data_IF_252428013617
#
_entry.id   IF_252428013617
#
_cell.length_a   1.000
_cell.length_b   1.000
_cell.length_c   1.000
_cell.angle_alpha   90.00
_cell.angle_beta   90.00
_cell.angle_gamma   90.00
#
_symmetry.space_group_name_H-M   'P 1'
#
loop_
_entity.id
_entity.type
_entity.pdbx_description
1 polymer ?
#
# COMPACT_ATOMS: atom_id res chain seq x y z
N UNK A 1 -15.64 13.98 2.63
CA UNK A 1 -14.55 13.62 2.42
C UNK A 1 -14.42 12.23 2.33
N UNK A 2 -13.52 11.47 0.98
CA UNK A 2 -13.99 10.34 0.76
C UNK A 2 -13.47 9.35 1.96
N UNK A 3 -14.18 9.20 2.89
CA UNK A 3 -13.36 8.23 4.61
C UNK A 3 -12.90 6.68 4.20
N UNK A 4 -13.15 6.13 3.00
CA UNK A 4 -12.48 5.13 2.30
C UNK A 4 -11.10 4.78 1.67
N UNK A 5 -11.52 6.04 1.72
CA UNK A 5 -9.86 6.45 1.13
C UNK A 5 -9.18 6.06 2.33
N UNK A 6 -9.32 7.09 3.21
CA UNK A 6 -8.23 7.24 4.47
C UNK A 6 -8.09 5.94 5.41
N UNK A 7 -9.50 5.09 5.27
CA UNK A 7 -9.12 3.78 6.12
C UNK A 7 -8.36 2.84 4.97
N UNK A 8 -8.76 2.79 3.97
CA UNK A 8 -7.98 1.72 3.20
C UNK A 8 -6.52 1.75 3.10
N UNK A 9 -6.17 3.53 3.30
CA UNK A 9 -4.45 3.63 3.29
C UNK A 9 -4.23 3.47 4.73
N UNK A 10 -4.81 3.34 5.81
CA UNK A 10 -4.87 3.24 7.33
C UNK A 10 -4.04 1.69 7.07
N UNK A 11 -5.16 1.23 6.75
CA UNK A 11 -4.65 -0.53 6.70
C UNK A 11 -4.03 -1.20 5.80
N UNK A 12 -3.33 -0.28 4.88
CA UNK A 12 -2.01 -0.53 4.00
C UNK A 12 -0.99 -0.23 4.62
N UNK A 13 -0.44 1.10 5.29
CA UNK A 13 0.24 1.50 5.56
C UNK A 13 0.36 0.51 7.44
N UNK A 14 -0.90 0.17 7.52
CA UNK A 14 -0.38 -1.23 8.71
C UNK A 14 0.53 -2.47 8.99
N UNK A 15 -0.40 -2.53 7.40
CA UNK A 15 0.50 -4.13 6.33
C UNK A 15 1.45 -3.88 6.21
N UNK A 16 2.28 -3.08 5.93
CA UNK A 16 3.90 -2.20 5.94
C UNK A 16 4.24 -2.15 6.89
N UNK A 17 4.18 -1.47 8.10
CA UNK A 17 4.74 -2.03 9.51
C UNK A 17 5.06 -3.13 9.64
N UNK A 18 4.07 -4.45 9.59
CA UNK A 18 3.70 -5.69 10.07
C UNK A 18 4.82 -6.61 9.39
N UNK A 19 5.84 -5.74 8.08
CA UNK A 19 6.32 -6.41 7.17
C UNK A 19 5.31 -7.52 6.07
N UNK A 20 4.09 -7.41 6.25
CA UNK A 20 2.97 -8.02 5.23
C UNK A 20 3.24 -7.00 3.85
N UNK A 21 4.24 -6.98 3.19
CA UNK A 21 4.30 -6.18 1.67
C UNK A 21 3.40 -6.42 0.99
N UNK A 22 3.51 -8.21 0.28
CA UNK A 22 2.61 -8.73 -0.47
C UNK A 22 0.61 -7.82 -0.24
N UNK A 23 0.42 -8.41 1.23
CA UNK A 23 -0.80 -7.86 1.29
C UNK A 23 -1.22 -6.33 1.33
N UNK A 24 0.03 -5.38 1.72
CA UNK A 24 0.12 -4.23 1.60
C UNK A 24 -0.36 -3.58 -0.14
N UNK A 25 0.52 -4.54 -0.85
CA UNK A 25 0.18 -3.63 -2.14
C UNK A 25 -0.63 -4.32 -2.73
N UNK A 26 -1.81 -5.04 -2.45
CA UNK A 26 -3.36 -5.41 -2.48
C UNK A 26 -4.53 -4.22 -2.50
N UNK A 27 -4.06 -4.06 -1.36
CA UNK A 27 -4.78 -2.95 -0.29
C UNK A 27 -4.79 -1.52 -0.80
N UNK A 28 -3.19 -0.78 -1.01
CA UNK A 28 -2.96 0.25 -2.35
C UNK A 28 -3.83 -0.07 -3.18
N UNK A 29 -3.71 -1.11 -4.50
CA UNK A 29 -4.74 -1.39 -5.13
C UNK A 29 -6.03 -1.09 -5.31
N UNK A 30 -6.37 -1.85 -4.17
CA UNK A 30 -7.78 -1.27 -3.89
C UNK A 30 -7.88 0.09 -3.37
N UNK A 31 -7.35 0.61 -2.87
CA UNK A 31 -6.88 2.44 -2.61
C UNK A 31 -7.27 2.90 -3.61
N UNK A 32 -6.32 2.75 -4.84
CA UNK A 32 -6.65 3.46 -6.61
C UNK A 32 -7.46 3.41 -6.71
N UNK A 33 -8.68 2.44 -6.80
CA UNK A 33 -9.81 2.32 -7.39
C UNK A 33 -10.68 3.48 -6.97
N UNK A 34 -10.57 3.78 -5.97
CA UNK A 34 -10.95 4.87 -5.31
C UNK A 34 -10.84 6.44 -5.07
N UNK A 35 -9.67 6.48 -5.49
CA UNK A 35 -8.50 7.12 -5.18
C UNK A 35 -9.00 8.53 -5.99
N UNK A 36 -8.33 9.54 -6.20
CA UNK A 36 -8.63 11.20 -6.71
C UNK A 36 -7.26 11.06 -7.71
N UNK A 37 -7.39 11.45 -8.85
CA UNK A 37 -6.24 11.77 -9.67
C UNK A 37 -4.89 12.16 -9.64
N UNK A 38 -5.15 13.22 -8.48
CA UNK A 38 -3.90 13.34 -7.70
C UNK A 38 -3.11 12.30 -6.61
N UNK A 39 -4.00 11.72 -5.58
CA UNK A 39 -3.25 10.80 -4.81
C UNK A 39 -2.88 9.07 -5.80
N UNK A 40 -3.77 9.03 -6.67
CA UNK A 40 -2.81 7.86 -8.27
C UNK A 40 -1.76 8.01 -7.55
N UNK A 41 -0.47 8.78 -8.58
CA UNK A 41 0.77 8.78 -8.86
C UNK A 41 1.39 7.96 -7.21
N UNK A 42 1.26 8.61 -6.31
CA UNK A 42 1.81 8.34 -5.22
C UNK A 42 1.23 6.78 -4.37
N UNK A 43 0.10 6.56 -4.94
CA UNK A 43 -0.48 5.22 -4.36
C UNK A 43 0.34 3.99 -5.32
N UNK A 44 0.61 4.56 -6.52
CA UNK A 44 1.31 3.76 -7.40
C UNK A 44 3.02 3.49 -7.20
N UNK A 45 3.27 4.66 -6.81
CA UNK A 45 4.93 4.71 -5.80
C UNK A 45 4.79 3.60 -4.44
N UNK A 46 3.95 3.89 -4.12
CA UNK A 46 3.36 3.06 -2.44
C UNK A 46 3.23 1.55 -3.32
N UNK A 47 2.67 1.06 -4.01
CA UNK A 47 2.49 -0.75 -4.82
C UNK A 47 3.70 -0.99 -4.92
N UNK A 48 4.45 -0.36 -6.15
CA UNK A 48 5.76 -0.59 -6.28
C UNK A 48 6.53 -0.69 -5.45
N UNK A 49 6.77 0.21 -4.69
CA UNK A 49 7.84 0.13 -3.36
C UNK A 49 7.03 -1.18 -2.46
N UNK A 50 6.05 -1.60 -1.87
CA UNK A 50 5.37 -2.99 -1.23
C UNK A 50 6.02 -4.19 -2.01
N UNK A 51 5.77 -4.16 -3.31
CA UNK A 51 6.26 -5.22 -4.58
C UNK A 51 7.70 -5.58 -4.60
N UNK A 52 8.28 -4.30 -4.90
CA UNK A 52 9.62 -4.66 -4.65
C UNK A 52 10.11 -4.82 -3.01
N UNK A 53 9.66 -4.46 -1.60
CA UNK A 53 9.95 -4.64 -0.45
C UNK A 53 9.58 -6.39 -0.66
N UNK A 54 8.52 -6.88 -0.80
CA UNK A 54 7.98 -7.88 -0.64
C UNK A 54 8.80 -9.09 -1.32
N UNK A 55 9.23 -8.52 -3.07
CA UNK A 55 10.05 -9.05 -3.61
C UNK A 55 11.73 -9.79 -3.13
N UNK A 56 12.41 -8.59 -2.37
CA UNK A 56 13.40 -8.68 -1.64
C UNK A 56 13.23 -9.33 0.22
N UNK A 57 12.45 -9.37 0.05
CA UNK A 57 11.79 -10.01 1.56
C UNK A 57 12.26 -9.15 2.72
N UNK A 58 11.82 -7.76 2.76
CA UNK A 58 12.81 -6.80 3.19
C UNK A 58 11.81 -7.20 5.02
N UNK A 59 10.91 -8.00 4.72
CA UNK A 59 10.66 -8.23 6.17
C UNK A 59 11.06 -9.57 7.01
N UNK A 60 11.92 -10.11 6.16
CA UNK A 60 12.68 -11.36 6.69
C UNK A 60 14.17 -10.93 7.25
N UNK A 61 14.69 -9.53 7.31
CA UNK A 61 15.56 -8.88 8.17
C UNK A 61 15.94 -9.63 9.12
N UNK A 62 16.01 -10.81 9.48
CA UNK A 62 16.02 -11.59 10.90
C UNK A 62 17.69 -10.61 11.14
#
# INVERSE_FOLDING_TARGET
>A
MNNAYRNIARIAGEAERNGMFSEASEVWRKSLSIARAVDIAWINIRIDFCVNAASRNWGNAQ
#
